data_IF_285006331634
#
_entry.id   IF_285006331634
#
_cell.length_a   1.000
_cell.length_b   1.000
_cell.length_c   1.000
_cell.angle_alpha   90.00
_cell.angle_beta   90.00
_cell.angle_gamma   90.00
#
_symmetry.space_group_name_H-M   'P 1'
#
loop_
_entity.id
_entity.type
_entity.pdbx_description
1 polymer ?
#
# COMPACT_ATOMS: atom_id res chain seq x y z
N UNK A 1 27.28 -30.40 34.06
CA UNK A 1 26.03 -31.00 34.45
C UNK A 1 25.11 -29.54 34.64
N UNK A 2 24.23 -29.15 33.83
CA UNK A 2 22.76 -28.63 33.89
C UNK A 2 22.51 -28.23 32.95
N UNK A 3 21.66 -28.19 32.41
CA UNK A 3 21.12 -27.91 30.91
C UNK A 3 19.98 -26.77 31.29
N UNK A 4 19.97 -25.95 30.22
CA UNK A 4 18.71 -24.97 30.17
C UNK A 4 17.72 -25.19 28.49
N UNK A 5 16.50 -24.83 28.84
CA UNK A 5 15.97 -25.68 27.81
C UNK A 5 15.74 -24.83 26.68
N UNK A 6 15.15 -25.22 25.45
CA UNK A 6 14.71 -25.24 24.13
C UNK A 6 13.49 -23.80 24.54
N UNK A 7 13.42 -22.99 24.11
CA UNK A 7 11.78 -22.03 24.21
C UNK A 7 11.95 -21.97 22.31
N UNK A 8 11.37 -22.81 21.67
CA UNK A 8 11.29 -22.66 20.10
C UNK A 8 9.34 -22.46 19.92
N UNK A 9 9.46 -20.42 19.85
CA UNK A 9 8.47 -20.16 19.55
C UNK A 9 7.49 -20.86 18.05
N UNK A 10 6.36 -22.09 18.73
CA UNK A 10 5.73 -22.15 17.06
C UNK A 10 4.70 -21.21 17.15
N UNK A 11 4.92 -20.54 15.19
CA UNK A 11 3.50 -20.31 14.99
C UNK A 11 2.79 -21.03 13.90
N UNK A 12 1.63 -20.60 14.59
CA UNK A 12 0.65 -21.37 14.17
C UNK A 12 -0.04 -21.06 12.40
N UNK A 13 0.79 -21.86 11.63
CA UNK A 13 -0.20 -22.24 10.09
C UNK A 13 -1.37 -22.51 10.17
N UNK A 14 -2.41 -21.62 9.82
CA UNK A 14 -3.45 -22.56 9.33
C UNK A 14 -5.10 -22.49 9.49
N UNK A 15 -6.22 -21.67 9.26
CA UNK A 15 -7.29 -21.72 8.91
C UNK A 15 -7.72 -21.67 7.56
N UNK A 16 -7.91 -21.62 6.66
CA UNK A 16 -8.76 -21.48 5.38
C UNK A 16 -10.13 -22.82 5.95
N UNK A 17 -11.07 -21.90 5.29
CA UNK A 17 -12.73 -22.16 4.50
C UNK A 17 -13.76 -22.44 5.75
N UNK A 18 -15.05 -21.44 5.10
CA UNK A 18 -15.90 -21.64 4.13
C UNK A 18 -16.79 -20.73 3.89
N UNK A 19 -17.22 -20.45 2.40
CA UNK A 19 -18.10 -19.65 2.44
C UNK A 19 -19.46 -20.75 2.15
N UNK A 20 -20.58 -19.35 2.91
CA UNK A 20 -21.99 -20.23 2.32
C UNK A 20 -22.48 -18.77 2.51
N UNK A 21 -23.31 -18.91 1.01
CA UNK A 21 -24.54 -17.84 0.51
C UNK A 21 -25.74 -18.39 1.09
N UNK A 22 -26.57 -17.50 1.47
CA UNK A 22 -27.95 -17.57 1.61
C UNK A 22 -28.81 -16.63 1.24
N UNK A 23 -28.94 -16.52 -0.37
CA UNK A 23 -30.52 -15.88 -1.13
C UNK A 23 -31.59 -16.52 -0.74
N UNK A 24 -32.72 -15.90 -0.11
CA UNK A 24 -34.00 -15.97 -0.07
C UNK A 24 -34.58 -15.84 -0.58
N UNK A 25 -34.74 -16.17 -2.10
CA UNK A 25 -36.35 -15.77 -3.06
C UNK A 25 -37.29 -16.41 -2.38
N UNK A 26 -38.40 -15.01 -2.25
CA UNK A 26 -39.85 -15.04 -1.94
C UNK A 26 -40.66 -15.02 -3.20
N UNK A 27 -40.67 -15.58 -4.09
CA UNK A 27 -41.99 -15.82 -4.79
C UNK A 27 -43.08 -16.02 -4.25
N UNK A 28 -44.34 -14.75 -4.58
CA UNK A 28 -45.60 -14.64 -4.55
C UNK A 28 -45.99 -14.58 -5.50
N UNK A 29 -46.79 -15.82 -6.65
CA UNK A 29 -47.86 -15.72 -7.43
C UNK A 29 -49.22 -15.44 -7.42
N UNK A 30 -49.75 -14.94 -8.71
CA UNK A 30 -51.28 -15.21 -8.83
C UNK A 30 -52.12 -13.72 -8.41
N UNK A 31 -53.08 -13.29 -8.88
CA UNK A 31 -53.60 -13.74 -10.65
C UNK A 31 -54.76 -12.55 -10.86
N UNK A 32 -54.69 -12.50 -12.11
CA UNK A 32 -55.97 -11.32 -12.92
C UNK A 32 -55.37 -11.26 -13.98
N UNK A 33 -56.42 -11.17 -14.92
CA UNK A 33 -56.19 -11.82 -16.55
C UNK A 33 -56.73 -9.98 -16.93
N UNK A 34 -56.43 -9.72 -18.18
CA UNK A 34 -57.39 -9.01 -19.36
C UNK A 34 -57.45 -7.49 -19.55
N UNK A 35 -56.35 -6.86 -20.45
CA UNK A 35 -57.03 -5.57 -21.08
C UNK A 35 -58.15 -5.26 -21.61
N UNK A 36 -58.22 -3.72 -22.29
CA UNK A 36 -56.85 -2.85 -22.32
C UNK A 36 -57.65 -1.47 -22.76
N UNK A 37 -55.99 -0.58 -23.09
CA UNK A 37 -56.43 0.65 -23.72
C UNK A 37 -56.37 1.71 -22.77
N UNK A 38 -55.55 2.40 -22.54
CA UNK A 38 -55.46 3.83 -23.09
C UNK A 38 -53.89 4.73 -22.29
N UNK A 39 -53.77 5.37 -22.92
CA UNK A 39 -52.26 5.11 -23.61
C UNK A 39 -51.52 6.40 -22.36
N UNK A 40 -49.96 6.16 -21.87
CA UNK A 40 -48.73 7.06 -21.70
C UNK A 40 -47.63 6.74 -21.97
N UNK A 41 -47.07 7.51 -22.38
CA UNK A 41 -45.41 7.26 -22.87
C UNK A 41 -44.77 7.13 -21.53
N UNK A 42 -43.69 5.78 -22.07
CA UNK A 42 -42.60 5.80 -20.68
C UNK A 42 -41.48 5.46 -21.50
N UNK A 43 -40.74 6.07 -21.59
CA UNK A 43 -38.90 5.69 -21.79
C UNK A 43 -38.09 4.59 -21.32
N UNK A 44 -37.30 4.41 -22.65
CA UNK A 44 -36.24 3.72 -22.51
C UNK A 44 -35.37 3.37 -21.03
N UNK A 45 -35.04 2.08 -20.56
CA UNK A 45 -34.09 2.19 -19.89
C UNK A 45 -32.91 2.75 -19.84
N UNK A 46 -32.88 3.85 -18.73
CA UNK A 46 -31.67 4.67 -18.58
C UNK A 46 -30.71 3.71 -17.86
N UNK A 47 -29.42 3.66 -18.66
CA UNK A 47 -28.23 3.30 -18.27
C UNK A 47 -28.06 2.88 -16.25
N UNK A 48 -28.14 2.50 -16.34
CA UNK A 48 -27.33 2.39 -14.50
C UNK A 48 -26.33 3.57 -14.44
N UNK A 49 -26.39 4.65 -14.41
CA UNK A 49 -25.66 5.49 -13.35
C UNK A 49 -25.23 5.29 -12.21
N UNK A 50 -23.22 5.09 -12.79
CA UNK A 50 -22.84 5.00 -11.01
C UNK A 50 -22.98 6.04 -10.17
N UNK A 51 -23.89 5.74 -9.43
CA UNK A 51 -24.29 6.97 -8.35
C UNK A 51 -22.80 7.43 -7.83
N UNK A 52 -22.12 9.04 -8.26
CA UNK A 52 -21.04 9.71 -7.81
C UNK A 52 -21.54 9.45 -6.49
N UNK A 53 -20.61 8.61 -5.67
CA UNK A 53 -20.35 8.89 -4.28
C UNK A 53 -20.88 10.18 -3.45
N UNK A 54 -21.76 10.82 -2.68
CA UNK A 54 -22.32 12.17 -2.33
C UNK A 54 -20.85 12.51 -1.40
N UNK A 55 -20.33 13.84 -1.52
CA UNK A 55 -19.09 14.30 -0.95
C UNK A 55 -19.12 14.54 0.51
N UNK A 56 -20.26 14.10 1.41
CA UNK A 56 -20.28 13.29 2.65
C UNK A 56 -19.67 12.15 2.89
N UNK A 57 -19.77 11.34 2.03
CA UNK A 57 -18.93 9.97 2.00
C UNK A 57 -17.27 9.71 1.35
N UNK A 58 -17.05 10.58 0.52
CA UNK A 58 -15.52 11.05 0.28
C UNK A 58 -14.71 11.74 0.83
N UNK A 59 -15.38 11.99 2.04
CA UNK A 59 -14.26 13.03 3.17
C UNK A 59 -13.83 11.81 3.79
N UNK A 60 -14.01 10.88 4.49
CA UNK A 60 -13.38 10.29 4.86
C UNK A 60 -12.06 10.03 4.31
N UNK A 61 -12.58 8.94 2.97
CA UNK A 61 -11.88 8.39 2.30
C UNK A 61 -10.55 8.83 2.25
N UNK A 62 -10.89 10.84 1.48
CA UNK A 62 -9.65 11.62 1.31
C UNK A 62 -8.96 11.82 2.64
N UNK A 63 -9.26 11.92 3.83
CA UNK A 63 -8.24 12.20 5.18
C UNK A 63 -7.71 10.82 5.06
N UNK A 64 -8.46 9.88 5.43
CA UNK A 64 -7.71 8.33 5.43
C UNK A 64 -6.25 8.49 4.40
N UNK A 65 -6.65 8.93 3.09
CA UNK A 65 -5.55 9.09 1.74
C UNK A 65 -4.21 10.16 2.54
N UNK A 66 -4.86 11.63 2.81
CA UNK A 66 -3.87 12.70 3.37
C UNK A 66 -3.15 11.85 5.10
N UNK A 67 -3.86 11.26 5.44
CA UNK A 67 -3.27 11.17 6.99
C UNK A 67 -2.00 9.63 6.04
N UNK A 68 -2.15 8.80 5.58
CA UNK A 68 -1.09 8.16 4.85
C UNK A 68 0.01 8.55 4.05
N UNK A 69 -0.53 9.67 3.31
CA UNK A 69 0.86 10.45 2.60
C UNK A 69 1.21 11.00 3.39
N UNK A 70 1.21 12.04 4.43
CA UNK A 70 1.80 12.97 5.33
C UNK A 70 2.92 12.37 5.82
N UNK A 71 2.37 10.84 6.26
CA UNK A 71 3.73 9.81 6.85
C UNK A 71 4.55 9.22 5.98
N UNK A 72 4.07 8.93 4.68
CA UNK A 72 5.15 8.77 3.52
C UNK A 72 6.07 9.80 2.88
N UNK A 73 5.76 10.86 3.23
CA UNK A 73 6.31 12.26 2.59
C UNK A 73 8.19 12.16 2.99
N UNK A 74 7.89 11.72 4.47
CA UNK A 74 9.09 11.67 4.85
C UNK A 74 10.78 10.22 4.14
N UNK A 75 9.72 9.46 3.83
CA UNK A 75 10.34 8.65 2.62
C UNK A 75 11.36 8.93 1.77
N UNK A 76 10.66 9.29 0.40
CA UNK A 76 11.42 9.60 -0.65
C UNK A 76 12.99 10.35 -0.62
N UNK A 77 13.83 10.34 -1.21
CA UNK A 77 15.01 11.15 -1.31
C UNK A 77 14.53 11.92 -2.05
N UNK A 78 14.56 13.51 -2.21
CA UNK A 78 14.62 14.44 -3.13
C UNK A 78 16.39 14.73 -3.27
N UNK A 79 16.23 14.41 -4.77
CA UNK A 79 18.08 14.43 -5.81
C UNK A 79 17.89 15.67 -6.32
N UNK A 80 18.44 16.45 -5.42
CA UNK A 80 18.78 17.70 -6.31
C UNK A 80 19.99 18.24 -6.99
N UNK A 81 20.32 19.29 -7.39
CA UNK A 81 21.43 19.69 -7.65
C UNK A 81 22.43 20.23 -5.84
N UNK A 82 24.03 20.30 -5.77
CA UNK A 82 24.39 20.59 -5.03
C UNK A 82 24.11 21.59 -3.84
N UNK A 83 24.17 22.26 -2.48
CA UNK A 83 24.97 20.91 -1.64
C UNK A 83 23.36 20.01 -1.22
N UNK A 84 23.72 18.74 -1.33
CA UNK A 84 22.48 17.78 -1.16
C UNK A 84 22.63 17.16 0.88
N UNK A 85 21.56 16.72 0.30
CA UNK A 85 20.88 16.58 2.26
C UNK A 85 22.14 14.98 2.38
N UNK A 86 22.52 14.82 3.56
CA UNK A 86 23.44 13.91 4.09
C UNK A 86 23.40 12.57 3.68
N UNK A 87 21.47 12.07 3.44
CA UNK A 87 20.87 11.71 3.19
C UNK A 87 20.97 11.06 1.69
N UNK A 88 20.71 11.94 0.88
CA UNK A 88 20.72 12.22 -0.49
C UNK A 88 22.76 11.64 -0.97
N UNK A 89 23.35 11.88 -0.03
CA UNK A 89 24.85 11.74 -0.44
C UNK A 89 25.06 10.62 0.49
N UNK A 90 24.34 9.53 1.28
CA UNK A 90 24.87 8.33 1.77
C UNK A 90 23.65 7.41 0.59
N UNK A 91 22.64 7.68 -0.04
CA UNK A 91 22.25 7.16 -0.88
C UNK A 91 23.11 7.03 -2.33
N UNK A 92 23.96 7.87 -2.70
CA UNK A 92 24.64 7.79 -3.92
C UNK A 92 25.79 6.86 -3.16
N UNK A 93 26.41 7.10 -2.16
CA UNK A 93 27.11 5.96 -1.98
C UNK A 93 27.47 4.72 -1.68
N UNK A 94 26.14 4.24 -0.91
CA UNK A 94 25.35 2.85 -1.06
C UNK A 94 25.28 2.61 -2.42
N UNK A 95 24.56 3.54 -3.81
CA UNK A 95 24.58 3.03 -4.63
C UNK A 95 26.03 2.50 -5.40
N UNK A 96 26.88 3.64 -5.02
CA UNK A 96 28.16 3.31 -5.49
C UNK A 96 29.26 1.80 -4.66
N UNK A 97 28.68 0.97 -3.86
CA UNK A 97 29.30 0.30 -3.67
C UNK A 97 29.47 0.28 -1.99
N UNK A 98 28.70 1.47 -1.44
CA UNK A 98 29.10 1.07 0.07
C UNK A 98 27.49 0.88 0.86
N UNK A 99 27.84 -0.62 1.03
CA UNK A 99 26.80 -1.39 1.28
C UNK A 99 26.10 -1.24 2.14
N UNK A 100 27.28 -0.44 3.72
CA UNK A 100 27.04 -0.36 4.62
C UNK A 100 26.21 0.97 5.30
N UNK A 101 26.00 2.04 3.82
CA UNK A 101 25.14 2.99 4.11
C UNK A 101 23.87 2.98 3.54
N UNK A 102 23.50 1.43 3.96
CA UNK A 102 22.07 1.07 2.94
C UNK A 102 21.35 2.10 4.05
N UNK A 103 19.99 2.42 3.59
CA UNK A 103 19.23 3.07 4.71
C UNK A 103 17.90 2.37 5.10
N UNK A 104 17.96 2.43 6.88
CA UNK A 104 17.39 1.50 7.44
C UNK A 104 16.08 2.01 7.76
N UNK A 105 15.41 2.56 7.26
CA UNK A 105 14.03 3.20 7.29
C UNK A 105 13.04 2.49 7.17
N UNK A 106 13.34 1.37 6.93
CA UNK A 106 12.43 0.11 6.81
C UNK A 106 10.62 0.33 7.39
N UNK A 107 10.85 0.72 8.65
CA UNK A 107 9.95 1.20 9.41
C UNK A 107 8.63 2.32 9.02
N UNK A 108 9.06 2.67 7.71
CA UNK A 108 7.54 3.53 6.82
C UNK A 108 6.75 2.61 6.49
N UNK A 109 7.44 1.28 6.30
CA UNK A 109 6.35 0.11 5.87
C UNK A 109 5.87 -1.02 6.92
N UNK A 110 6.12 -0.14 8.55
CA UNK A 110 5.67 -1.44 9.36
C UNK A 110 3.88 -1.55 8.97
N UNK A 111 3.66 -2.50 10.22
CA UNK A 111 2.40 -2.93 10.34
C UNK A 111 1.17 -2.12 10.36
N UNK A 112 1.95 -0.41 11.31
CA UNK A 112 0.92 0.35 11.20
C UNK A 112 0.33 0.91 9.41
N UNK A 113 1.64 0.69 8.96
CA UNK A 113 1.12 1.47 7.93
C UNK A 113 0.08 0.42 6.94
N UNK A 114 0.22 -1.11 7.21
CA UNK A 114 -1.00 -2.17 6.72
C UNK A 114 -1.70 -2.14 7.17
N UNK A 115 -1.71 -1.80 8.14
CA UNK A 115 -3.77 -1.48 9.04
C UNK A 115 -4.22 0.04 8.31
N UNK A 116 -3.39 0.91 8.27
CA UNK A 116 -4.06 2.33 7.90
C UNK A 116 -4.28 1.77 6.33
N UNK A 117 -3.84 1.56 5.93
CA UNK A 117 -4.03 0.84 4.07
C UNK A 117 -5.04 0.81 4.53
N UNK A 118 -5.34 -0.88 4.71
CA UNK A 118 -6.15 -1.42 5.27
C UNK A 118 -7.72 -0.57 5.69
N UNK A 119 -7.48 -0.18 6.21
CA UNK A 119 -8.47 0.92 6.79
C UNK A 119 -9.06 1.93 5.29
N UNK A 120 -8.23 2.56 4.99
CA UNK A 120 -8.47 3.18 3.62
C UNK A 120 -9.05 2.79 2.84
N UNK A 121 -8.61 1.53 2.39
CA UNK A 121 -9.16 0.63 1.14
C UNK A 121 -10.51 0.21 1.33
N UNK A 122 -10.98 0.03 2.98
CA UNK A 122 -12.96 -0.36 2.90
C UNK A 122 -13.33 0.69 3.51
N UNK A 123 -12.89 1.86 3.42
CA UNK A 123 -14.23 3.23 3.10
C UNK A 123 -14.40 2.93 1.40
N UNK A 124 -16.22 3.42 1.78
CA UNK A 124 -16.61 3.24 0.31
C UNK A 124 -16.05 4.50 -0.92
N UNK A 125 -16.45 3.93 -2.02
CA UNK A 125 -16.15 4.75 -2.91
C UNK A 125 -14.56 4.16 -4.18
N UNK A 126 -14.19 4.35 -5.30
CA UNK A 126 -13.01 3.96 -5.54
C UNK A 126 -12.45 5.14 -6.09
N UNK A 127 -11.20 5.53 -5.75
CA UNK A 127 -10.58 6.89 -6.17
C UNK A 127 -9.08 6.09 -6.94
N UNK A 128 -8.28 6.89 -7.57
CA UNK A 128 -7.21 6.68 -7.81
C UNK A 128 -6.26 6.48 -6.69
N UNK A 129 -6.44 7.36 -5.85
CA UNK A 129 -5.96 6.81 -4.49
C UNK A 129 -5.60 5.48 -3.89
N UNK A 130 -7.11 4.82 -4.47
CA UNK A 130 -6.70 3.69 -3.97
C UNK A 130 -6.29 2.69 -4.88
N UNK A 131 -6.25 2.77 -6.23
CA UNK A 131 -5.52 1.98 -7.54
C UNK A 131 -3.87 2.11 -6.89
N UNK A 132 -3.82 3.00 -6.34
CA UNK A 132 -2.08 3.90 -6.08
C UNK A 132 -2.10 3.31 -4.90
N UNK A 133 -2.52 2.84 -4.11
CA UNK A 133 -2.54 2.74 -2.90
C UNK A 133 -2.06 0.81 -2.93
N UNK A 134 -3.18 0.41 -3.73
CA UNK A 134 -2.94 -0.79 -3.67
C UNK A 134 -1.36 -1.35 -4.75
N UNK A 135 -0.96 -1.06 -5.80
CA UNK A 135 0.04 -0.68 -6.04
C UNK A 135 1.32 -0.38 -5.35
N UNK A 136 1.37 0.06 -4.25
CA UNK A 136 2.35 0.77 -3.05
C UNK A 136 2.44 -0.67 -2.31
N UNK A 137 1.19 -0.74 -1.71
CA UNK A 137 1.18 -2.29 -0.97
C UNK A 137 1.82 -3.55 -1.40
N UNK A 138 1.74 -3.78 -2.76
CA UNK A 138 1.89 -5.06 -3.66
C UNK A 138 3.43 -4.73 -4.08
N UNK A 139 3.79 -3.38 -4.19
CA UNK A 139 5.70 -3.23 -4.49
C UNK A 139 6.27 -3.47 -3.04
N UNK A 140 5.34 -2.67 -2.03
CA UNK A 140 6.39 -3.10 -0.51
C UNK A 140 6.33 -4.39 -0.20
N UNK A 141 5.18 -5.27 -0.06
CA UNK A 141 5.25 -7.09 -0.18
C UNK A 141 6.35 -7.44 -0.43
N UNK A 142 6.41 -7.42 -2.37
CA UNK A 142 7.46 -7.91 -3.13
C UNK A 142 8.95 -7.90 -3.16
N UNK A 143 9.57 -6.45 -2.47
CA UNK A 143 10.40 -5.46 -2.35
C UNK A 143 10.80 -5.60 -1.00
N UNK A 144 10.22 -5.23 -0.15
CA UNK A 144 10.57 -5.01 1.27
C UNK A 144 11.63 -6.02 1.70
N UNK A 145 11.13 -7.30 1.46
CA UNK A 145 12.51 -8.75 1.82
C UNK A 145 14.21 -8.44 1.27
N UNK A 146 13.73 -7.95 0.36
CA UNK A 146 15.07 -8.21 -0.04
C UNK A 146 16.36 -6.82 0.04
N UNK A 147 15.44 -5.88 0.43
CA UNK A 147 16.09 -4.30 1.33
C UNK A 147 16.10 -4.55 2.98
N UNK A 148 15.36 -5.25 3.39
CA UNK A 148 15.32 -5.82 4.94
C UNK A 148 16.60 -6.86 5.07
N UNK A 149 16.77 -7.41 4.18
CA UNK A 149 18.12 -8.88 4.48
C UNK A 149 19.39 -8.07 4.06
N UNK A 150 19.31 -6.78 3.42
CA UNK A 150 20.44 -5.97 3.74
C UNK A 150 20.76 -5.20 5.26
N UNK A 151 19.77 -4.92 5.63
CA UNK A 151 19.85 -3.79 6.70
C UNK A 151 19.88 -4.82 7.96
N UNK A 152 19.22 -6.18 7.95
CA UNK A 152 19.97 -7.44 8.82
C UNK A 152 21.33 -7.93 9.03
N UNK A 153 21.47 -7.92 7.67
CA UNK A 153 22.95 -8.21 7.39
C UNK A 153 24.04 -7.22 8.05
N UNK A 154 23.42 -5.76 7.71
CA UNK A 154 24.53 -4.80 8.43
C UNK A 154 24.12 -4.81 9.78
N UNK A 155 22.96 -4.95 10.68
CA UNK A 155 22.26 -4.92 11.83
C UNK A 155 23.39 -6.25 12.64
N UNK A 156 23.68 -7.51 11.56
CA UNK A 156 24.32 -8.67 12.64
C UNK A 156 25.56 -8.90 12.91
N UNK A 157 26.64 -8.13 12.23
CA UNK A 157 27.97 -7.67 12.65
C UNK A 157 29.00 -9.04 11.62
N UNK A 158 28.15 -9.65 11.17
CA UNK A 158 28.64 -10.83 10.06
C UNK A 158 29.74 -10.54 9.09
N UNK A 159 29.85 -8.79 8.57
CA UNK A 159 31.14 -8.19 7.65
C UNK A 159 32.10 -8.37 8.09
N UNK A 160 32.39 -8.34 9.85
CA UNK A 160 33.87 -8.54 10.23
C UNK A 160 34.34 -10.21 9.86
N UNK A 161 33.13 -11.23 9.64
CA UNK A 161 33.64 -12.59 9.56
C UNK A 161 33.80 -12.71 7.82
N UNK A 162 32.69 -12.08 7.02
CA UNK A 162 32.83 -12.57 5.61
C UNK A 162 33.50 -11.38 4.58
N UNK A 163 34.03 -10.56 5.58
CA UNK A 163 34.92 -9.28 4.76
C UNK A 163 33.77 -8.37 3.71
N UNK A 164 32.75 -8.93 4.47
CA UNK A 164 31.50 -7.60 3.46
C UNK A 164 31.03 -8.54 1.98
N UNK A 165 31.34 -9.49 2.28
CA UNK A 165 30.97 -10.75 0.83
C UNK A 165 28.80 -10.41 0.89
N UNK A 166 28.68 -10.95 2.12
CA UNK A 166 27.62 -11.11 2.15
C UNK A 166 26.18 -9.66 2.14
N UNK A 167 26.95 -8.94 1.94
CA UNK A 167 26.37 -7.29 1.72
C UNK A 167 26.48 -7.04 0.24
N UNK A 168 27.60 -7.38 -0.38
CA UNK A 168 27.92 -7.07 -1.62
C UNK A 168 26.84 -8.17 -2.37
N UNK A 169 26.81 -8.81 -2.36
CA UNK A 169 25.89 -10.42 -2.99
C UNK A 169 24.38 -9.71 -3.05
N UNK A 170 24.24 -8.80 -1.51
CA UNK A 170 22.62 -8.57 -1.66
C UNK A 170 22.22 -7.23 -2.03
N UNK A 171 23.48 -5.60 -2.37
CA UNK A 171 23.42 -4.80 -2.59
C UNK A 171 23.02 -5.00 -3.99
N UNK A 172 22.34 -5.65 -4.90
CA UNK A 172 21.64 -5.61 -6.22
C UNK A 172 20.40 -5.36 -6.18
N UNK A 173 19.52 -6.08 -4.82
CA UNK A 173 18.21 -6.61 -4.62
C UNK A 173 17.94 -5.63 -3.55
N UNK A 174 18.81 -5.08 -2.84
CA UNK A 174 18.70 -3.77 -1.92
C UNK A 174 18.26 -2.63 -2.94
N UNK A 175 19.02 -2.15 -3.68
CA UNK A 175 19.16 -1.00 -4.47
C UNK A 175 17.79 -1.30 -5.72
N UNK A 176 17.70 -2.59 -6.16
CA UNK A 176 16.65 -2.34 -7.09
C UNK A 176 15.12 -2.39 -6.05
N UNK A 177 14.73 -2.69 -4.63
CA UNK A 177 13.91 -3.09 -4.24
C UNK A 177 13.34 -0.78 -3.41
N UNK A 178 14.77 -0.17 -3.17
CA UNK A 178 14.51 0.89 -3.02
C UNK A 178 14.37 1.81 -4.17
N UNK A 179 14.63 1.81 -5.45
CA UNK A 179 14.07 2.12 -6.50
C UNK A 179 12.29 2.18 -6.93
N UNK A 180 12.34 0.46 -6.76
CA UNK A 180 10.60 0.25 -6.75
C UNK A 180 9.67 1.10 -6.06
N UNK A 181 10.38 0.72 -4.73
CA UNK A 181 9.39 1.33 -3.65
C UNK A 181 9.78 3.02 -3.35
N UNK A 182 10.15 3.24 -3.77
CA UNK A 182 10.45 4.88 -3.82
C UNK A 182 9.44 5.46 -5.30
N UNK A 183 9.71 4.66 -6.43
CA UNK A 183 8.92 5.13 -7.33
C UNK A 183 7.45 5.04 -6.86
N UNK A 184 6.56 3.63 -6.54
CA UNK A 184 5.95 3.54 -5.76
C UNK A 184 4.99 4.57 -4.87
N UNK A 185 6.05 4.77 -3.60
CA UNK A 185 5.38 5.87 -2.99
C UNK A 185 5.33 7.31 -3.96
N UNK A 186 6.19 7.52 -4.43
CA UNK A 186 5.88 8.98 -4.90
C UNK A 186 4.86 9.28 -6.24
N UNK A 187 4.40 7.92 -6.89
CA UNK A 187 3.37 7.73 -7.84
C UNK A 187 2.22 8.18 -6.85
N UNK A 188 1.94 7.23 -5.53
CA UNK A 188 0.88 7.47 -4.93
C UNK A 188 0.65 8.57 -4.16
N UNK A 189 1.87 9.32 -3.36
CA UNK A 189 2.06 10.94 -3.35
C UNK A 189 1.33 11.97 -4.20
N UNK A 190 1.49 11.62 -5.59
CA UNK A 190 1.48 12.76 -6.60
C UNK A 190 0.04 12.60 -6.99
N UNK A 191 -0.28 11.07 -7.10
CA UNK A 191 -2.26 11.07 -6.93
C UNK A 191 -2.86 11.73 -6.09
N UNK A 192 -2.27 11.46 -4.83
CA UNK A 192 -3.51 11.89 -3.63
C UNK A 192 -3.02 13.63 -3.81
N UNK A 193 -2.09 14.04 -4.03
CA UNK A 193 -2.39 15.71 -4.34
C UNK A 193 -2.86 16.17 -5.51
N UNK A 194 -2.81 15.18 -6.30
CA UNK A 194 -3.86 16.07 -7.52
C UNK A 194 -5.22 15.94 -7.48
N UNK A 195 -5.62 14.76 -6.91
CA UNK A 195 -7.36 14.54 -6.14
C UNK A 195 -7.18 15.24 -5.30
N UNK A 196 -6.54 15.91 -3.95
CA UNK A 196 -6.89 17.28 -3.59
C UNK A 196 -7.06 18.72 -4.03
N UNK A 197 -6.23 18.86 -5.01
CA UNK A 197 -6.58 19.52 -6.36
C UNK A 197 -7.58 19.90 -6.90
N UNK A 198 -7.79 18.56 -7.44
CA UNK A 198 -9.02 18.57 -8.03
C UNK A 198 -10.20 18.51 -7.15
N UNK A 199 -10.41 18.76 -5.67
CA UNK A 199 -11.44 18.64 -5.05
C UNK A 199 -11.34 20.20 -4.26
N UNK A 200 -10.40 20.84 -4.59
CA UNK A 200 -10.66 21.88 -3.90
C UNK A 200 -10.12 22.65 -2.54
N UNK A 201 -9.95 21.08 -1.86
CA UNK A 201 -8.85 21.12 -0.77
C UNK A 201 -7.61 21.49 -0.77
N UNK A 202 -7.11 22.65 -0.01
CA UNK A 202 -5.80 22.71 0.48
C UNK A 202 -4.82 21.18 0.16
N UNK A 203 -3.64 20.89 -0.12
CA UNK A 203 -3.06 19.54 -0.22
C UNK A 203 -2.77 19.47 1.16
N UNK A 204 -2.48 18.38 2.41
CA UNK A 204 -2.20 18.05 3.58
C UNK A 204 -1.30 17.80 3.67
#
# INVERSE_FOLDING_TARGET
>A
MTACALGARRWPHGLRVAIAALALAGVSACAGDRAPEDGAARSAPRSAERALPTAEASAPKAQAHAAIAQRLRGFPIERGPPPRSPRAADDERFRLGAFWQARSDTHHFDPDFEARAGTALALPGDTRSDAALRALLDTVDARLPAWQSLVDYNASGRMRDDGGDGGRKRLPGAIAALDAIESAVWTYLDTVDAEFRASGDPPP
#
